data_IF_952090135330
#
_entry.id   IF_952090135330
#
_cell.length_a   1.000
_cell.length_b   1.000
_cell.length_c   1.000
_cell.angle_alpha   90.00
_cell.angle_beta   90.00
_cell.angle_gamma   90.00
#
_symmetry.space_group_name_H-M   'P 1'
#
loop_
_entity.id
_entity.type
_entity.pdbx_description
1 polymer ?
#
# COMPACT_ATOMS: atom_id res chain seq x y z
N UNK A 1 -21.36 -8.02 -24.06
CA UNK A 1 -21.59 -8.99 -23.03
C UNK A 1 -20.04 -10.52 -23.45
N UNK A 2 -19.97 -10.56 -24.51
CA UNK A 2 -19.57 -11.67 -24.81
C UNK A 2 -17.65 -11.57 -24.55
N UNK A 3 -17.03 -9.93 -25.00
CA UNK A 3 -15.83 -9.59 -24.91
C UNK A 3 -15.62 -8.77 -23.30
N UNK A 4 -16.31 -8.79 -22.60
CA UNK A 4 -15.83 -8.80 -21.46
C UNK A 4 -16.11 -9.57 -19.99
N UNK A 5 -16.75 -11.22 -20.65
CA UNK A 5 -17.02 -12.38 -20.14
C UNK A 5 -15.37 -12.73 -20.91
N UNK A 6 -14.69 -12.58 -21.59
CA UNK A 6 -13.83 -13.11 -22.23
C UNK A 6 -12.47 -12.35 -21.44
N UNK A 7 -12.42 -11.24 -21.49
CA UNK A 7 -11.49 -10.61 -20.90
C UNK A 7 -11.22 -10.90 -19.19
N UNK A 8 -12.88 -11.00 -18.78
CA UNK A 8 -12.17 -11.74 -17.25
C UNK A 8 -11.76 -13.37 -17.31
N UNK A 9 -12.52 -14.04 -18.15
CA UNK A 9 -12.18 -15.35 -18.23
C UNK A 9 -10.06 -15.72 -18.31
N UNK A 10 -9.66 -14.57 -19.58
CA UNK A 10 -8.28 -13.79 -19.59
C UNK A 10 -7.37 -13.62 -18.86
N UNK A 11 -8.54 -13.11 -17.51
CA UNK A 11 -7.50 -11.73 -16.22
C UNK A 11 -6.66 -11.06 -16.89
N UNK A 12 -7.55 -10.28 -18.11
CA UNK A 12 -7.27 -8.86 -18.94
C UNK A 12 -7.72 -7.96 -18.83
N UNK A 13 -8.79 -7.94 -17.65
CA UNK A 13 -10.23 -6.93 -17.83
C UNK A 13 -9.90 -5.61 -17.17
N UNK A 14 -9.98 -4.16 -17.73
CA UNK A 14 -9.41 -2.88 -16.92
C UNK A 14 -10.26 -2.75 -16.14
N UNK A 15 -11.85 -2.83 -16.02
CA UNK A 15 -12.79 -2.42 -15.35
C UNK A 15 -13.82 -3.82 -14.99
N UNK A 16 -13.57 -4.57 -14.21
CA UNK A 16 -14.26 -5.73 -13.79
C UNK A 16 -15.34 -5.28 -13.22
N UNK A 17 -16.06 -3.87 -12.74
CA UNK A 17 -17.41 -3.81 -12.30
C UNK A 17 -18.68 -3.77 -13.60
N UNK A 18 -17.75 -3.28 -14.73
CA UNK A 18 -18.69 -3.42 -16.18
C UNK A 18 -19.23 -4.82 -16.10
N UNK A 19 -19.20 -5.80 -15.87
CA UNK A 19 -19.07 -6.70 -15.70
C UNK A 19 -19.80 -7.91 -14.39
N UNK A 20 -18.46 -8.14 -13.68
CA UNK A 20 -18.84 -8.86 -12.55
C UNK A 20 -19.58 -7.92 -11.32
N UNK A 21 -19.85 -8.27 -10.38
CA UNK A 21 -21.10 -7.64 -9.48
C UNK A 21 -22.73 -7.62 -10.00
N UNK A 22 -23.75 -6.72 -9.45
CA UNK A 22 -24.68 -6.75 -9.16
C UNK A 22 -25.33 -5.39 -10.40
N UNK A 23 -25.74 -5.96 -11.53
CA UNK A 23 -26.47 -5.39 -12.51
C UNK A 23 -27.60 -5.21 -12.92
N UNK A 24 -28.18 -4.64 -13.44
CA UNK A 24 -29.79 -4.11 -14.05
C UNK A 24 -29.82 -4.28 -15.41
N UNK A 25 -30.24 -5.40 -15.86
CA UNK A 25 -30.68 -5.24 -17.69
C UNK A 25 -31.40 -5.84 -18.02
N UNK A 26 -32.39 -4.56 -18.28
CA UNK A 26 -33.60 -4.53 -18.85
C UNK A 26 -34.37 -4.52 -17.74
N UNK A 27 -35.09 -4.98 -17.37
CA UNK A 27 -36.43 -5.52 -16.30
C UNK A 27 -35.66 -6.79 -15.38
N UNK A 28 -34.72 -6.97 -15.58
CA UNK A 28 -34.14 -8.09 -14.80
C UNK A 28 -32.60 -7.88 -14.24
N UNK A 29 -32.46 -8.32 -12.64
CA UNK A 29 -31.27 -8.26 -12.34
C UNK A 29 -30.13 -9.61 -12.24
N UNK A 30 -29.27 -9.03 -13.02
CA UNK A 30 -28.18 -10.21 -12.73
C UNK A 30 -27.05 -10.00 -11.99
N UNK A 31 -26.76 -11.15 -11.12
CA UNK A 31 -24.84 -11.07 -9.97
C UNK A 31 -24.44 -12.03 -10.87
N UNK A 32 -22.87 -11.43 -11.21
CA UNK A 32 -21.89 -12.17 -11.86
C UNK A 32 -20.73 -12.51 -10.67
N UNK A 33 -20.73 -13.56 -9.93
CA UNK A 33 -19.62 -13.51 -9.58
C UNK A 33 -18.46 -14.49 -10.10
N UNK A 34 -16.83 -13.93 -10.31
CA UNK A 34 -15.73 -15.02 -10.71
C UNK A 34 -14.92 -15.33 -9.25
N UNK A 35 -14.87 -16.77 -9.41
CA UNK A 35 -14.61 -17.51 -8.06
C UNK A 35 -13.77 -18.61 -8.74
N UNK A 36 -12.89 -18.97 -9.06
CA UNK A 36 -12.26 -20.36 -10.24
C UNK A 36 -12.19 -21.25 -8.75
N UNK A 37 -11.63 -21.15 -7.77
CA UNK A 37 -11.85 -22.82 -6.93
C UNK A 37 -13.19 -23.05 -6.31
N UNK A 38 -13.97 -22.56 -6.24
CA UNK A 38 -15.62 -22.56 -5.63
C UNK A 38 -16.32 -23.80 -6.73
N UNK A 39 -16.44 -24.44 -5.87
CA UNK A 39 -17.74 -25.63 -6.32
C UNK A 39 -18.98 -25.42 -6.52
N UNK A 40 -19.41 -24.26 -5.59
CA UNK A 40 -20.94 -23.36 -5.64
C UNK A 40 -20.69 -22.47 -5.00
N UNK A 41 -21.71 -21.31 -5.83
CA UNK A 41 -21.92 -19.98 -4.97
C UNK A 41 -23.34 -19.35 -4.62
N UNK A 42 -23.33 -19.02 -3.60
CA UNK A 42 -25.32 -18.70 -3.63
C UNK A 42 -24.88 -17.10 -2.87
N UNK A 43 -25.98 -16.48 -3.27
CA UNK A 43 -26.53 -15.07 -3.29
C UNK A 43 -27.21 -14.75 -2.13
N UNK A 44 -27.49 -14.39 -0.63
CA UNK A 44 -28.24 -13.54 0.22
C UNK A 44 -28.91 -13.02 -0.47
N UNK A 45 -30.77 -13.53 -0.40
CA UNK A 45 -31.55 -12.00 -0.27
C UNK A 45 -32.12 -11.39 -0.03
N UNK A 46 -31.51 -11.66 1.71
CA UNK A 46 -32.41 -11.09 2.98
C UNK A 46 -33.10 -12.34 3.84
N UNK A 47 -33.55 -12.99 3.05
CA UNK A 47 -34.55 -14.26 3.97
C UNK A 47 -33.54 -15.66 3.59
N UNK A 48 -32.85 -16.01 2.14
CA UNK A 48 -32.37 -17.85 1.82
C UNK A 48 -31.35 -17.12 1.12
N UNK A 49 -30.67 -18.37 0.86
CA UNK A 49 -29.43 -18.60 0.32
C UNK A 49 -29.82 -18.89 -1.05
N UNK A 50 -29.85 -18.03 -2.29
CA UNK A 50 -29.98 -18.26 -4.13
C UNK A 50 -28.54 -18.98 -4.47
N UNK A 51 -28.85 -19.67 -4.93
CA UNK A 51 -27.24 -20.65 -5.69
C UNK A 51 -27.44 -19.91 -7.34
N UNK A 52 -26.33 -19.60 -7.28
CA UNK A 52 -25.59 -18.85 -8.92
C UNK A 52 -25.22 -20.08 -9.76
N UNK A 53 -25.94 -20.31 -11.18
CA UNK A 53 -25.70 -21.22 -12.18
C UNK A 53 -24.04 -21.04 -12.36
N UNK A 54 -23.60 -21.70 -12.41
CA UNK A 54 -22.09 -22.18 -13.21
C UNK A 54 -22.35 -21.83 -14.58
N UNK A 55 -21.96 -20.91 -15.16
CA UNK A 55 -21.83 -20.90 -16.94
C UNK A 55 -20.65 -20.74 -17.35
N UNK A 56 -19.34 -21.29 -16.30
CA UNK A 56 -18.09 -21.34 -17.06
C UNK A 56 -17.49 -22.16 -15.95
N UNK A 57 -16.63 -23.26 -16.24
CA UNK A 57 -15.86 -23.86 -16.20
C UNK A 57 -14.47 -23.41 -15.39
N UNK A 58 -14.28 -22.37 -15.83
CA UNK A 58 -13.17 -21.34 -15.43
C UNK A 58 -13.52 -20.68 -13.59
N UNK A 59 -15.08 -20.99 -13.61
CA UNK A 59 -15.35 -20.57 -12.10
C UNK A 59 -16.39 -18.94 -12.32
N UNK A 60 -16.81 -19.27 -13.25
CA UNK A 60 -17.61 -17.84 -13.48
C UNK A 60 -19.22 -18.12 -13.22
N UNK A 61 -20.17 -17.80 -12.29
CA UNK A 61 -20.78 -17.99 -11.63
C UNK A 61 -22.04 -16.85 -12.10
N UNK A 62 -23.41 -17.25 -12.03
CA UNK A 62 -24.60 -16.15 -12.25
C UNK A 62 -25.53 -16.39 -11.62
N UNK A 63 -26.46 -15.15 -11.16
CA UNK A 63 -28.05 -15.66 -10.39
C UNK A 63 -28.64 -14.65 -11.75
N UNK A 64 -29.88 -14.90 -11.79
CA UNK A 64 -30.53 -14.18 -12.71
C UNK A 64 -32.16 -13.99 -11.21
N UNK A 65 -32.76 -12.29 -11.78
CA UNK A 65 -33.79 -12.40 -11.10
C UNK A 65 -34.50 -10.88 -11.21
N UNK A 66 -35.81 -11.05 -10.57
CA UNK A 66 -36.82 -9.90 -10.97
C UNK A 66 -36.74 -8.89 -9.74
N UNK A 67 -36.35 -9.24 -8.84
CA UNK A 67 -36.39 -8.55 -7.45
C UNK A 67 -34.67 -8.13 -6.92
N UNK A 68 -34.92 -6.83 -6.35
CA UNK A 68 -33.67 -6.60 -6.05
C UNK A 68 -33.37 -7.23 -4.74
N UNK A 69 -31.59 -7.19 -5.09
CA UNK A 69 -30.80 -7.95 -3.68
C UNK A 69 -30.35 -7.11 -2.59
N UNK A 70 -30.18 -7.47 -1.55
CA UNK A 70 -29.63 -6.56 -0.88
C UNK A 70 -27.97 -5.99 -1.22
N UNK A 71 -27.91 -5.04 -0.93
CA UNK A 71 -26.87 -4.30 -1.12
C UNK A 71 -26.19 -4.05 0.18
N UNK A 72 -24.31 -4.31 0.46
CA UNK A 72 -23.49 -5.16 -0.63
C UNK A 72 -23.98 -6.38 -0.36
N UNK A 73 -23.78 -7.27 -2.14
CA UNK A 73 -24.16 -9.00 -1.97
C UNK A 73 -23.36 -9.38 -0.78
N UNK A 74 -24.11 -10.65 -0.12
CA UNK A 74 -23.60 -11.31 0.59
C UNK A 74 -23.39 -12.71 0.01
N UNK A 75 -22.66 -13.14 -0.05
CA UNK A 75 -21.86 -14.97 -0.73
C UNK A 75 -21.97 -15.64 0.20
N UNK A 76 -22.46 -16.34 -0.29
CA UNK A 76 -21.87 -18.04 0.30
C UNK A 76 -20.88 -18.89 -0.70
N UNK A 77 -19.83 -19.15 -0.40
CA UNK A 77 -18.92 -19.41 -1.10
C UNK A 77 -18.35 -21.10 -0.52
N UNK A 78 -18.71 -22.32 -1.63
CA UNK A 78 -18.51 -23.45 -1.16
C UNK A 78 -17.20 -23.80 -1.63
N UNK A 79 -16.19 -24.44 -1.32
CA UNK A 79 -15.06 -25.05 -1.47
C UNK A 79 -14.80 -26.54 -0.72
N UNK A 80 -14.38 -27.36 -1.51
CA UNK A 80 -14.56 -28.91 -1.05
C UNK A 80 -15.04 -29.37 0.23
N UNK A 81 -13.99 -28.86 1.18
CA UNK A 81 -14.34 -29.39 2.20
C UNK A 81 -14.20 -28.07 3.36
N UNK A 82 -14.49 -26.47 2.78
CA UNK A 82 -15.23 -25.35 3.69
C UNK A 82 -15.94 -24.40 3.06
N UNK A 83 -16.94 -23.66 3.96
CA UNK A 83 -18.24 -22.55 3.32
C UNK A 83 -17.28 -21.72 4.08
N UNK A 84 -17.72 -20.71 3.18
CA UNK A 84 -17.20 -19.38 3.56
C UNK A 84 -18.15 -18.28 3.35
N UNK A 85 -18.62 -17.01 4.55
CA UNK A 85 -19.40 -15.96 3.87
C UNK A 85 -18.68 -14.91 3.56
N UNK A 86 -18.71 -14.24 2.68
CA UNK A 86 -17.99 -13.08 2.60
C UNK A 86 -19.15 -11.83 1.41
N UNK A 87 -18.97 -10.34 1.12
CA UNK A 87 -19.63 -9.69 0.98
C UNK A 87 -18.57 -10.04 -0.59
N UNK A 88 -19.55 -9.60 -1.57
CA UNK A 88 -18.99 -9.71 -3.03
C UNK A 88 -18.39 -7.60 -3.04
N UNK A 89 -16.83 -7.97 -3.71
CA UNK A 89 -16.08 -6.74 -4.10
C UNK A 89 -16.69 -5.46 -4.67
N UNK A 90 -17.29 -6.49 -5.98
CA UNK A 90 -17.85 -5.93 -7.18
C UNK A 90 -19.10 -5.13 -7.30
N UNK A 91 -20.03 -5.49 -5.66
CA UNK A 91 -21.06 -4.22 -5.25
C UNK A 91 -20.44 -3.18 -4.60
N UNK A 92 -19.47 -3.35 -4.15
CA UNK A 92 -19.31 -1.80 -4.07
C UNK A 92 -18.89 -0.32 -4.80
N UNK A 93 -19.20 0.52 -4.59
CA UNK A 93 -19.26 1.87 -5.32
C UNK A 93 -17.35 2.63 -5.56
N UNK A 94 -17.31 3.39 -6.61
CA UNK A 94 -15.80 4.28 -6.49
C UNK A 94 -16.01 5.35 -5.00
N UNK A 95 -14.95 5.19 -4.45
CA UNK A 95 -14.55 5.73 -2.86
C UNK A 95 -13.44 6.85 -3.69
N UNK A 96 -13.09 6.92 -4.63
CA UNK A 96 -11.72 8.10 -4.39
C UNK A 96 -12.53 8.92 -5.64
N UNK A 97 -12.08 10.45 -5.00
CA UNK A 97 -12.90 11.55 -6.06
C UNK A 97 -12.44 11.68 -6.82
N UNK A 98 -13.07 12.60 -8.05
CA UNK A 98 -12.66 13.07 -9.21
C UNK A 98 -11.68 14.28 -8.68
N UNK A 99 -11.83 14.96 -7.85
CA UNK A 99 -11.30 16.01 -6.63
C UNK A 99 -9.89 15.47 -6.41
N UNK A 100 -9.34 14.34 -5.67
CA UNK A 100 -8.49 13.81 -5.37
C UNK A 100 -7.45 13.65 -6.44
N UNK A 101 -8.22 12.35 -7.37
CA UNK A 101 -7.60 12.27 -8.48
C UNK A 101 -6.94 13.88 -9.55
N UNK A 102 -7.71 14.66 -9.63
CA UNK A 102 -7.07 15.93 -10.19
C UNK A 102 -6.45 16.53 -9.58
N UNK A 103 -6.18 16.46 -8.27
CA UNK A 103 -4.82 17.22 -7.34
C UNK A 103 -4.02 16.15 -7.98
N UNK A 104 -3.80 14.98 -7.51
CA UNK A 104 -2.98 13.93 -7.62
C UNK A 104 -2.52 14.00 -9.25
N UNK A 105 -3.33 14.38 -10.16
CA UNK A 105 -2.74 14.10 -11.94
C UNK A 105 -2.01 15.85 -11.89
N UNK A 106 -2.23 16.72 -11.08
CA UNK A 106 -1.74 17.79 -11.02
C UNK A 106 -0.23 17.77 -10.44
N UNK A 107 -0.25 17.04 -9.84
CA UNK A 107 0.99 17.11 -8.34
C UNK A 107 0.74 17.59 -6.94
N UNK A 108 -0.27 17.54 -6.86
CA UNK A 108 -0.62 18.75 -5.69
C UNK A 108 -1.85 18.16 -4.61
N UNK A 109 -1.52 16.67 -4.65
CA UNK A 109 -2.31 15.83 -3.77
C UNK A 109 -0.88 16.03 -2.55
N UNK A 110 -0.84 16.88 -1.60
CA UNK A 110 -0.40 16.91 -0.08
C UNK A 110 -0.05 15.61 0.37
N UNK A 111 -1.39 15.05 0.83
CA UNK A 111 -1.74 13.37 1.65
C UNK A 111 -1.87 12.22 0.51
N UNK A 112 -1.48 12.29 -0.52
CA UNK A 112 -1.90 11.28 -1.80
C UNK A 112 -1.49 10.27 -1.02
N UNK A 113 -0.78 9.95 0.33
CA UNK A 113 -1.24 8.82 0.89
C UNK A 113 -2.07 8.29 1.60
N UNK A 114 -3.21 8.86 1.72
CA UNK A 114 -4.48 9.04 2.41
C UNK A 114 -5.39 8.29 1.09
N UNK A 115 -4.89 8.69 -0.21
CA UNK A 115 -5.88 8.35 -1.27
C UNK A 115 -5.04 6.75 -1.78
N UNK A 116 -4.04 6.91 -1.99
CA UNK A 116 -3.13 5.53 -2.52
C UNK A 116 -2.71 4.43 -1.42
N UNK A 117 -2.26 3.62 -1.69
CA UNK A 117 -2.39 2.48 -0.80
C UNK A 117 -3.55 1.23 -0.16
N UNK A 118 -3.16 0.67 0.94
CA UNK A 118 -4.08 0.12 1.21
C UNK A 118 -4.61 0.64 2.12
N UNK A 119 -5.87 0.92 2.89
CA UNK A 119 -6.85 1.81 3.94
C UNK A 119 -8.04 0.95 4.67
N UNK A 120 -7.63 0.53 5.34
CA UNK A 120 -8.77 -0.27 6.15
C UNK A 120 -9.92 0.79 7.14
N UNK A 121 -11.08 0.41 6.31
CA UNK A 121 -12.04 1.23 6.33
C UNK A 121 -13.28 0.65 6.12
N UNK A 122 -14.23 1.55 7.03
CA UNK A 122 -15.92 1.02 6.67
C UNK A 122 -16.54 1.59 5.49
N UNK A 123 -17.60 0.73 4.74
CA UNK A 123 -17.82 1.29 3.43
C UNK A 123 -19.27 0.72 3.01
N UNK A 124 -20.23 1.34 3.51
CA UNK A 124 -21.68 1.04 3.42
C UNK A 124 -21.75 -0.31 4.79
N UNK A 125 -21.80 0.08 5.89
CA UNK A 125 -22.02 -0.66 6.80
C UNK A 125 -20.68 -2.42 6.82
N UNK A 126 -19.77 -1.97 6.34
CA UNK A 126 -19.26 -3.38 6.10
C UNK A 126 -17.42 -3.01 6.18
N UNK A 127 -16.78 -3.56 6.73
CA UNK A 127 -15.36 -3.74 6.77
C UNK A 127 -14.51 -4.08 6.25
N UNK A 128 -12.97 -3.03 5.71
CA UNK A 128 -12.77 -4.37 4.69
C UNK A 128 -11.23 -3.11 4.36
N UNK A 129 -11.03 -3.43 2.95
CA UNK A 129 -9.30 -2.73 2.91
C UNK A 129 -10.02 -2.18 1.30
N UNK A 130 -9.69 -1.03 1.16
CA UNK A 130 -9.43 -0.45 0.21
C UNK A 130 -8.28 -0.10 -0.43
N UNK A 131 -7.82 -1.03 -1.63
CA UNK A 131 -6.45 -0.43 -2.60
C UNK A 131 -6.65 0.36 -3.32
N UNK A 132 -5.54 1.05 -3.46
CA UNK A 132 -5.42 1.96 -4.85
C UNK A 132 -4.14 2.19 -5.17
N UNK A 133 -4.23 2.62 -6.51
CA UNK A 133 -2.77 2.05 -7.08
C UNK A 133 -2.40 2.42 -7.98
N UNK A 134 -1.49 3.53 -8.22
CA UNK A 134 -1.00 4.55 -9.97
C UNK A 134 -0.19 3.32 -10.61
N UNK A 135 -1.15 3.02 -11.66
CA UNK A 135 -0.18 2.17 -13.15
C UNK A 135 -0.68 2.88 -14.34
N UNK A 136 -0.70 3.71 -14.93
CA UNK A 136 -1.40 4.30 -15.82
C UNK A 136 -1.18 3.29 -17.59
N UNK A 137 0.08 2.72 -17.75
CA UNK A 137 0.10 2.21 -18.08
C UNK A 137 -0.19 0.35 -18.70
N UNK A 138 -0.92 -0.33 -17.28
CA UNK A 138 -0.75 -1.35 -16.85
C UNK A 138 -2.27 -1.78 -18.10
N UNK A 139 -2.24 -2.72 -18.48
CA UNK A 139 -3.80 -3.67 -19.06
C UNK A 139 -4.63 -4.28 -17.96
N UNK A 140 -3.99 -4.36 -17.00
CA UNK A 140 -4.54 -4.99 -15.41
C UNK A 140 -4.23 -5.25 -14.42
N UNK A 141 -4.52 -4.63 -13.26
CA UNK A 141 -4.05 -4.42 -11.87
C UNK A 141 -5.07 -5.56 -11.20
N UNK A 142 -4.12 -6.37 -10.05
CA UNK A 142 -4.92 -7.10 -9.17
C UNK A 142 -4.47 -6.81 -7.89
N UNK A 143 -5.55 -7.29 -6.72
CA UNK A 143 -4.81 -7.25 -5.61
C UNK A 143 -4.22 -8.98 -5.12
N UNK A 144 -3.14 -9.23 -4.81
CA UNK A 144 -3.06 -10.51 -4.23
C UNK A 144 -2.08 -10.65 -2.83
N UNK A 145 -2.29 -11.62 -2.13
CA UNK A 145 -2.55 -11.77 -0.70
C UNK A 145 -2.81 -13.00 -0.59
N UNK A 146 -2.92 -13.07 0.86
CA UNK A 146 -2.89 -14.40 1.82
C UNK A 146 -4.59 -14.89 1.42
N UNK A 147 -5.47 -13.93 1.94
CA UNK A 147 -6.84 -13.83 1.55
C UNK A 147 -7.16 -14.20 0.48
N UNK A 148 -6.51 -14.79 -0.93
CA UNK A 148 -6.54 -14.70 -2.34
C UNK A 148 -5.89 -16.26 -2.74
N UNK A 149 -5.13 -16.50 -1.53
CA UNK A 149 -3.63 -17.35 -2.31
C UNK A 149 -3.15 -17.08 -3.55
N UNK A 150 -2.61 -15.28 -3.74
CA UNK A 150 -2.26 -15.03 -4.26
C UNK A 150 -2.31 -14.79 -5.72
N UNK A 151 -3.74 -15.36 -5.76
CA UNK A 151 -3.92 -15.37 -7.54
C UNK A 151 -4.73 -14.24 -7.97
N UNK A 152 -3.85 -13.94 -9.02
CA UNK A 152 -4.14 -12.39 -9.26
C UNK A 152 -5.31 -12.21 -10.41
N UNK A 153 -6.16 -13.70 -10.58
CA UNK A 153 -7.30 -13.44 -11.28
C UNK A 153 -9.10 -13.34 -9.94
N UNK A 154 -8.37 -13.21 -9.02
CA UNK A 154 -9.82 -13.29 -7.98
C UNK A 154 -10.15 -11.79 -7.92
N UNK A 155 -9.21 -11.46 -7.37
CA UNK A 155 -9.20 -9.64 -6.95
C UNK A 155 -8.54 -8.32 -8.12
N UNK A 156 -9.16 -8.97 -9.63
CA UNK A 156 -8.63 -7.21 -10.33
C UNK A 156 -9.72 -6.46 -9.74
N UNK A 157 -8.74 -4.69 -9.73
CA UNK A 157 -9.13 -3.81 -9.71
C UNK A 157 -9.85 -2.98 -10.93
N UNK A 158 -10.82 -2.24 -10.73
CA UNK A 158 -11.20 -0.97 -11.81
C UNK A 158 -10.02 0.00 -11.95
N UNK A 159 -9.96 0.59 -13.43
CA UNK A 159 -9.11 1.71 -13.40
C UNK A 159 -10.00 2.67 -13.77
N UNK A 160 -9.61 3.64 -12.97
CA UNK A 160 -10.17 5.49 -13.00
C UNK A 160 -10.02 5.99 -13.92
N UNK A 161 -9.90 5.69 -14.93
CA UNK A 161 -10.00 6.19 -16.45
C UNK A 161 -8.88 6.69 -16.86
N UNK A 162 -8.24 7.88 -17.08
CA UNK A 162 -7.54 8.95 -17.20
C UNK A 162 -6.05 9.21 -16.41
N UNK A 163 -6.73 9.24 -14.96
CA UNK A 163 -5.93 9.13 -13.91
C UNK A 163 -4.81 8.18 -13.67
N UNK A 164 -4.75 7.65 -14.44
CA UNK A 164 -4.01 5.92 -14.52
C UNK A 164 -3.91 5.15 -13.20
N UNK A 165 -5.02 5.40 -12.16
CA UNK A 165 -5.43 5.24 -10.75
C UNK A 165 -6.39 4.03 -10.95
N UNK A 166 -5.95 2.69 -10.30
CA UNK A 166 -6.86 1.77 -10.23
C UNK A 166 -7.24 1.67 -8.46
N UNK A 167 -8.46 0.55 -8.41
CA UNK A 167 -8.94 1.11 -6.88
C UNK A 167 -9.80 -0.20 -6.97
N UNK A 168 -9.70 -1.03 -5.80
CA UNK A 168 -10.93 -2.33 -5.25
C UNK A 168 -11.05 -2.09 -3.47
N UNK A 169 -12.12 -1.91 -3.44
CA UNK A 169 -12.49 -2.69 -2.11
C UNK A 169 -13.12 -3.88 -2.01
N UNK A 170 -11.99 -4.70 -1.16
CA UNK A 170 -12.18 -6.00 -0.88
C UNK A 170 -12.93 -6.28 1.02
N UNK A 171 -14.10 -6.38 0.69
CA UNK A 171 -14.68 -5.93 2.08
C UNK A 171 -14.22 -7.80 2.93
N UNK A 172 -14.18 -7.62 4.67
CA UNK A 172 -14.56 -9.10 5.12
C UNK A 172 -12.76 -8.82 5.59
N UNK A 173 -12.16 -8.49 4.65
CA UNK A 173 -10.21 -8.52 4.79
C UNK A 173 -9.93 -7.36 6.21
N UNK A 174 -8.37 -7.52 7.03
CA UNK A 174 -8.27 -6.47 7.80
C UNK A 174 -7.03 -6.17 7.76
N UNK A 175 -6.36 -5.48 8.74
CA UNK A 175 -5.13 -5.57 9.33
C UNK A 175 -4.10 -6.43 9.50
N UNK A 176 -3.14 -6.68 8.86
CA UNK A 176 -2.04 -7.48 9.25
C UNK A 176 -1.92 -8.25 8.16
N UNK A 177 -2.98 -7.83 7.29
CA UNK A 177 -2.93 -9.17 5.88
C UNK A 177 -2.07 -8.69 5.26
N UNK A 178 -0.92 -9.69 4.41
CA UNK A 178 -0.04 -9.64 3.30
C UNK A 178 -0.71 -9.33 1.81
N UNK A 179 -0.39 -8.30 1.42
CA UNK A 179 -0.51 -8.39 0.19
C UNK A 179 0.66 -7.62 -0.63
N UNK A 180 0.43 -7.54 -1.91
CA UNK A 180 1.02 -7.17 -3.65
C UNK A 180 0.18 -6.84 -4.50
N UNK A 181 0.37 -6.39 -5.60
CA UNK A 181 -0.21 -6.00 -6.81
C UNK A 181 0.58 -6.88 -7.45
N UNK A 182 -0.31 -7.62 -8.32
CA UNK A 182 0.02 -8.50 -9.97
C UNK A 182 -0.42 -7.18 -10.80
N UNK A 183 0.10 -7.21 -11.50
CA UNK A 183 0.45 -5.80 -12.48
C UNK A 183 0.55 -6.49 -14.30
N UNK A 184 -0.19 -6.84 -15.15
CA UNK A 184 -0.49 -7.12 -16.22
C UNK A 184 0.25 -5.80 -17.36
N UNK A 185 1.81 -6.11 -17.67
CA UNK A 185 1.59 -4.86 -18.79
C UNK A 185 1.13 -4.59 -20.18
N UNK A 186 0.75 -3.38 -20.50
CA UNK A 186 -0.12 -3.70 -21.70
C UNK A 186 0.72 -3.94 -22.74
N UNK A 187 1.75 -3.38 -23.18
CA UNK A 187 3.03 -3.19 -24.15
C UNK A 187 3.25 -5.08 -24.18
N UNK A 188 3.53 -5.63 -23.13
CA UNK A 188 4.14 -6.73 -23.49
C UNK A 188 3.20 -8.20 -22.74
N UNK A 189 2.52 -8.17 -21.80
CA UNK A 189 1.15 -8.95 -21.53
C UNK A 189 2.17 -9.71 -20.38
N UNK A 190 3.52 -9.25 -19.91
CA UNK A 190 4.55 -9.81 -18.28
C UNK A 190 3.63 -9.51 -17.56
N UNK A 191 3.76 -10.43 -16.86
CA UNK A 191 2.86 -10.16 -15.10
C UNK A 191 4.21 -10.08 -14.38
N UNK A 192 3.68 -8.74 -13.40
CA UNK A 192 4.82 -8.36 -12.36
C UNK A 192 4.09 -8.39 -11.25
N UNK A 193 4.60 -8.45 -10.71
CA UNK A 193 3.99 -8.66 -9.30
C UNK A 193 5.03 -7.45 -7.87
N UNK A 194 4.13 -6.61 -7.52
CA UNK A 194 4.99 -5.04 -6.72
C UNK A 194 4.42 -5.34 -5.52
N UNK A 195 5.44 -4.82 -4.70
CA UNK A 195 5.25 -4.21 -3.51
C UNK A 195 4.14 -2.86 -3.48
N UNK A 196 3.66 -2.55 -2.44
CA UNK A 196 2.71 -1.50 -2.02
C UNK A 196 4.18 0.02 -2.64
N UNK A 197 3.84 0.78 -3.31
CA UNK A 197 4.50 2.27 -3.45
C UNK A 197 4.02 2.80 -1.92
N UNK A 198 2.69 2.73 -2.02
CA UNK A 198 2.32 3.73 -0.60
C UNK A 198 2.14 2.48 0.63
N UNK A 199 2.65 1.34 0.68
CA UNK A 199 2.66 0.59 2.10
C UNK A 199 3.33 1.27 3.05
N UNK A 200 2.33 1.07 4.24
CA UNK A 200 2.49 1.49 5.79
C UNK A 200 3.87 0.97 6.68
N UNK A 201 3.62 -0.74 5.94
CA UNK A 201 4.96 -1.19 6.79
C UNK A 201 4.66 -2.65 5.61
N UNK A 202 6.06 -3.53 6.09
CA UNK A 202 6.24 -4.44 5.37
C UNK A 202 6.51 -5.85 5.94
N UNK A 203 6.72 -6.73 5.57
CA UNK A 203 7.75 -8.12 5.57
C UNK A 203 9.04 -8.14 5.78
N UNK A 204 9.66 -8.76 6.72
CA UNK A 204 10.97 -9.00 7.30
C UNK A 204 11.76 -9.53 6.21
N UNK A 205 12.84 -8.58 5.59
CA UNK A 205 13.72 -9.25 4.51
C UNK A 205 14.17 -10.29 5.02
N UNK A 206 14.30 -11.07 4.27
CA UNK A 206 13.96 -10.86 2.98
C UNK A 206 12.75 -10.90 1.80
N UNK A 207 11.59 -11.28 2.64
CA UNK A 207 10.00 -11.02 3.00
C UNK A 207 9.64 -9.07 1.73
N UNK A 208 9.11 -9.48 1.46
CA UNK A 208 9.05 -8.26 0.44
C UNK A 208 7.20 -7.44 -0.12
N UNK A 209 6.28 -8.40 0.68
CA UNK A 209 5.01 -8.14 0.85
C UNK A 209 4.64 -7.15 1.63
N UNK A 210 3.84 -6.06 1.07
CA UNK A 210 3.16 -4.99 2.12
C UNK A 210 2.10 -5.42 3.17
N UNK A 211 2.36 -5.35 4.64
CA UNK A 211 1.28 -5.70 5.01
C UNK A 211 0.36 -4.54 5.12
N UNK A 212 -1.39 -4.47 5.47
CA UNK A 212 -2.08 -3.62 6.07
C UNK A 212 -1.88 -2.80 6.97
N UNK A 213 -1.78 -1.69 6.85
CA UNK A 213 -1.59 -1.49 8.17
C UNK A 213 -2.39 -0.21 8.79
N UNK A 214 -2.90 0.01 9.76
CA UNK A 214 -3.31 1.41 10.28
C UNK A 214 -2.39 2.40 10.29
N UNK A 215 -3.23 3.90 9.70
CA UNK A 215 -2.53 5.38 10.23
C UNK A 215 -2.70 5.58 11.47
N UNK A 216 -2.39 5.96 12.20
CA UNK A 216 -2.40 7.22 13.27
C UNK A 216 -3.00 6.41 14.68
N UNK A 217 -2.94 5.49 14.85
CA UNK A 217 -3.29 4.35 16.01
C UNK A 217 -2.30 5.02 17.21
N UNK A 218 -1.32 5.71 17.06
CA UNK A 218 -0.37 6.28 18.18
C UNK A 218 -0.64 7.37 19.04
N UNK A 219 -0.95 7.18 20.83
CA UNK A 219 -0.97 8.27 21.29
C UNK A 219 -0.02 9.11 21.83
N UNK A 220 0.66 10.14 20.81
CA UNK A 220 1.49 10.53 21.44
C UNK A 220 1.29 11.75 22.64
N UNK A 221 2.36 12.11 22.98
CA UNK A 221 2.72 12.70 24.50
C UNK A 221 3.58 14.14 24.51
N UNK A 222 4.16 14.30 23.37
CA UNK A 222 5.40 15.16 22.74
C UNK A 222 4.72 17.02 22.53
N UNK A 223 3.49 16.61 22.96
CA UNK A 223 2.62 18.27 22.45
C UNK A 223 3.52 19.47 23.03
N UNK A 224 3.92 19.34 24.33
CA UNK A 224 4.91 20.58 24.58
C UNK A 224 6.21 20.71 23.82
N UNK A 225 6.88 19.63 23.35
CA UNK A 225 8.00 19.97 22.38
C UNK A 225 7.67 20.58 21.44
N UNK A 226 6.29 19.84 20.09
CA UNK A 226 5.52 20.20 18.96
C UNK A 226 5.35 21.78 19.09
N UNK A 227 4.74 21.96 20.45
CA UNK A 227 4.53 23.48 20.53
C UNK A 227 5.72 24.39 20.49
N UNK A 228 7.03 23.99 21.06
CA UNK A 228 8.30 24.93 21.39
C UNK A 228 8.73 24.80 19.99
N UNK A 229 8.81 23.71 19.39
CA UNK A 229 9.57 23.71 18.17
C UNK A 229 8.78 25.03 16.97
N UNK A 230 7.76 25.16 16.81
CA UNK A 230 6.93 26.07 16.34
C UNK A 230 7.08 27.77 15.91
N UNK A 231 7.67 27.57 17.53
CA UNK A 231 8.18 29.19 17.77
C UNK A 231 9.77 29.76 17.90
N UNK A 232 10.48 28.03 18.08
CA UNK A 232 12.10 28.11 18.26
C UNK A 232 12.48 28.68 16.86
N UNK A 233 13.74 30.15 16.87
CA UNK A 233 14.15 29.69 16.28
C UNK A 233 15.37 28.65 16.23
N UNK A 234 15.49 28.08 15.25
CA UNK A 234 16.33 26.60 15.17
C UNK A 234 17.73 27.11 14.67
N UNK A 235 17.79 28.12 13.90
CA UNK A 235 19.31 28.55 13.58
C UNK A 235 19.29 29.46 14.26
N UNK A 236 19.32 30.16 15.23
CA UNK A 236 19.76 30.31 16.54
C UNK A 236 20.33 29.47 17.55
N UNK A 237 19.59 28.50 17.33
CA UNK A 237 19.65 27.26 18.69
C UNK A 237 21.46 26.63 18.69
N UNK A 238 21.71 25.81 19.80
CA UNK A 238 23.07 24.74 19.90
C UNK A 238 22.36 24.01 18.92
N UNK A 239 22.77 23.45 18.16
CA UNK A 239 23.06 22.43 17.09
C UNK A 239 24.13 21.41 17.46
N UNK A 240 24.30 19.92 18.39
CA UNK A 240 24.95 19.04 18.11
C UNK A 240 23.80 18.06 18.28
N UNK A 241 24.53 17.01 17.25
CA UNK A 241 23.85 15.79 16.50
C UNK A 241 24.71 14.68 16.75
N UNK A 242 24.06 13.79 17.20
CA UNK A 242 24.55 12.51 17.39
C UNK A 242 23.66 11.61 16.22
N UNK A 243 24.63 11.44 15.27
CA UNK A 243 24.74 10.22 14.05
C UNK A 243 24.48 8.93 14.25
N UNK A 244 23.69 7.84 13.72
CA UNK A 244 23.91 6.63 14.00
C UNK A 244 23.00 5.76 13.19
N UNK A 245 23.59 4.51 13.11
CA UNK A 245 22.73 3.70 12.28
C UNK A 245 22.04 2.50 13.22
N UNK A 246 20.82 2.60 12.85
CA UNK A 246 19.72 1.61 13.54
C UNK A 246 20.45 0.36 13.89
N UNK A 247 20.69 -0.44 12.99
CA UNK A 247 20.97 -1.27 12.90
C UNK A 247 22.32 -2.16 13.31
N UNK A 248 23.29 -0.58 13.98
CA UNK A 248 24.62 -1.64 14.15
C UNK A 248 25.21 -0.52 15.20
N UNK A 249 24.46 0.59 16.11
CA UNK A 249 24.81 1.28 17.34
C UNK A 249 24.72 0.15 18.29
N UNK A 250 23.61 -0.67 18.26
CA UNK A 250 23.95 -2.13 19.61
C UNK A 250 23.45 -3.23 18.43
N UNK A 251 23.58 -4.59 19.30
CA UNK A 251 23.33 -5.50 19.16
C UNK A 251 23.15 -6.49 19.61
N UNK A 252 22.14 -7.61 20.26
CA UNK A 252 22.31 -8.39 21.30
C UNK A 252 22.80 -9.15 20.79
N UNK A 253 23.48 -10.35 21.82
CA UNK A 253 24.50 -10.62 22.48
C UNK A 253 24.37 -12.14 20.97
N UNK A 254 23.22 -12.56 20.60
CA UNK A 254 22.71 -13.40 19.79
C UNK A 254 22.63 -13.07 18.43
N UNK A 255 22.94 -11.84 18.34
CA UNK A 255 23.20 -11.30 16.75
C UNK A 255 21.94 -10.64 16.58
N UNK A 256 20.88 -10.61 16.96
CA UNK A 256 19.75 -9.86 17.06
C UNK A 256 19.42 -8.26 16.90
N UNK A 257 18.97 -7.40 16.05
CA UNK A 257 18.84 -6.17 16.01
C UNK A 257 17.88 -5.44 17.59
N UNK A 258 18.23 -4.65 17.91
CA UNK A 258 17.45 -3.74 19.05
C UNK A 258 16.41 -3.13 18.35
N UNK A 259 15.09 -3.26 19.29
CA UNK A 259 13.98 -2.65 18.95
C UNK A 259 13.88 -0.86 18.73
N UNK A 260 12.81 -0.44 18.68
CA UNK A 260 13.43 1.09 18.39
C UNK A 260 12.60 1.40 19.97
N UNK A 261 11.55 0.16 20.60
CA UNK A 261 11.64 0.59 22.30
C UNK A 261 12.85 0.51 23.12
N UNK A 262 14.03 -0.53 22.72
CA UNK A 262 14.97 -0.58 23.16
C UNK A 262 16.34 0.23 23.14
N UNK A 263 15.76 0.79 21.98
CA UNK A 263 16.81 1.77 21.37
C UNK A 263 16.25 3.22 22.34
N UNK A 264 14.92 3.47 22.34
CA UNK A 264 14.76 4.54 23.48
C UNK A 264 15.25 4.53 24.58
N UNK A 265 15.20 3.09 25.44
CA UNK A 265 15.64 3.08 26.65
C UNK A 265 17.17 3.40 27.50
N UNK A 266 17.75 2.57 25.75
CA UNK A 266 19.41 2.57 25.87
C UNK A 266 19.71 3.65 25.17
N UNK A 267 19.51 4.59 24.43
CA UNK A 267 20.26 5.50 23.72
C UNK A 267 20.20 6.74 24.13
N UNK A 268 18.72 6.91 24.38
CA UNK A 268 18.48 8.06 24.78
C UNK A 268 19.31 8.72 26.36
N UNK A 269 19.27 7.90 27.28
CA UNK A 269 20.25 8.60 28.42
C UNK A 269 21.42 8.74 27.58
N UNK A 270 22.20 8.19 26.99
CA UNK A 270 23.60 8.21 26.82
C UNK A 270 23.37 9.40 26.06
N UNK A 271 22.67 9.31 24.99
CA UNK A 271 22.53 10.94 24.47
C UNK A 271 22.54 12.37 24.80
N UNK A 272 21.65 12.09 25.96
CA UNK A 272 21.30 13.50 27.33
C UNK A 272 22.82 13.45 28.31
N UNK A 273 23.56 12.15 28.57
CA UNK A 273 24.49 12.08 29.34
C UNK A 273 25.74 12.81 28.61
N UNK A 274 25.97 12.23 26.75
CA UNK A 274 27.12 13.36 26.28
C UNK A 274 26.58 14.60 26.02
N UNK A 275 25.08 15.28 26.25
CA UNK A 275 25.20 16.75 25.69
C UNK A 275 24.58 16.80 24.46
N UNK A 276 24.20 15.92 23.71
CA UNK A 276 23.64 15.99 22.09
C UNK A 276 22.62 16.50 22.65
N UNK A 277 21.75 17.30 21.39
CA UNK A 277 20.61 18.47 21.07
C UNK A 277 19.80 17.00 19.93
N UNK A 278 20.48 16.59 19.14
CA UNK A 278 19.38 15.83 18.43
C UNK A 278 20.49 14.53 17.88
N UNK A 279 19.45 13.46 17.29
CA UNK A 279 19.96 12.33 17.20
C UNK A 279 19.49 12.36 15.38
N UNK A 280 20.21 12.25 14.53
CA UNK A 280 20.15 11.96 13.11
C UNK A 280 20.42 10.57 12.80
N UNK A 281 19.61 9.97 12.21
CA UNK A 281 18.69 8.41 12.16
C UNK A 281 19.76 8.41 10.60
N UNK A 282 20.52 7.63 10.07
CA UNK A 282 20.53 7.40 8.84
C UNK A 282 19.34 6.34 8.37
N UNK A 283 18.79 6.01 7.14
CA UNK A 283 17.54 6.06 6.67
C UNK A 283 17.18 4.76 7.09
N UNK A 284 15.91 4.90 7.68
CA UNK A 284 14.86 4.26 8.68
C UNK A 284 13.75 3.72 7.49
N UNK A 285 13.69 4.33 6.27
CA UNK A 285 12.36 3.96 5.61
C UNK A 285 13.27 2.44 4.86
N UNK A 286 12.19 1.39 4.71
CA UNK A 286 11.82 0.48 4.34
C UNK A 286 13.09 0.03 2.70
N UNK A 287 13.70 -0.69 3.32
CA UNK A 287 14.85 -1.19 2.27
C UNK A 287 15.72 -2.71 2.31
N UNK A 288 16.00 -3.37 1.28
CA UNK A 288 15.87 -5.07 0.79
C UNK A 288 17.58 -4.95 1.83
N UNK A 289 18.27 -4.43 1.56
CA UNK A 289 20.15 -5.00 2.01
C UNK A 289 20.24 -3.86 2.72
N UNK A 290 21.22 -4.73 3.91
CA UNK A 290 21.69 -4.17 5.50
C UNK A 290 22.72 -3.16 4.78
N UNK A 291 23.37 -3.91 3.95
CA UNK A 291 25.07 -2.94 3.70
C UNK A 291 23.99 -2.00 2.88
N UNK A 292 23.30 -1.37 2.62
CA UNK A 292 22.65 -0.29 1.58
C UNK A 292 22.91 0.90 2.93
N UNK A 293 23.05 0.58 4.17
CA UNK A 293 22.52 1.40 5.21
C UNK A 293 21.38 1.98 5.27
N UNK A 294 20.59 1.87 4.26
CA UNK A 294 18.92 2.40 4.57
C UNK A 294 19.18 3.30 3.19
N UNK A 295 20.22 3.66 2.28
CA UNK A 295 19.98 4.13 0.98
C UNK A 295 19.87 3.68 -0.36
N UNK A 296 19.46 2.42 -0.30
CA UNK A 296 18.73 1.83 -1.23
C UNK A 296 17.10 1.39 -0.82
N UNK A 297 16.36 2.57 -0.54
CA UNK A 297 14.90 2.24 -0.51
C UNK A 297 14.09 2.13 -1.35
N UNK A 298 13.18 0.74 -0.43
CA UNK A 298 12.17 0.28 -1.33
C UNK A 298 10.67 0.89 -0.77
N UNK A 299 10.70 1.02 0.16
CA UNK A 299 9.08 1.45 1.26
C UNK A 299 9.26 2.69 1.28
N UNK A 300 8.99 3.20 0.45
CA UNK A 300 9.32 4.78 1.19
C UNK A 300 8.20 5.44 2.29
N UNK A 301 6.87 5.18 2.33
CA UNK A 301 6.30 5.35 3.26
C UNK A 301 5.76 4.15 5.04
N UNK A 302 7.27 3.70 4.80
CA UNK A 302 6.88 2.50 6.04
C UNK A 302 8.38 2.83 6.64
N UNK A 303 8.53 2.87 7.69
CA UNK A 303 9.92 2.30 8.94
C UNK A 303 10.12 0.79 8.56
N UNK A 304 10.94 0.50 8.63
CA UNK A 304 11.88 -0.57 8.23
C UNK A 304 11.69 -1.78 9.41
N UNK A 305 10.70 -2.80 9.16
CA UNK A 305 10.30 -3.78 9.84
C UNK A 305 11.28 -4.58 11.22
N UNK A 306 12.85 -3.87 10.15
CA UNK A 306 13.82 -4.50 11.19
C UNK A 306 13.91 -4.34 12.71
N UNK A 307 13.42 -3.22 13.16
CA UNK A 307 13.42 -2.60 14.73
C UNK A 307 12.25 -2.65 14.78
N UNK A 308 11.19 -3.12 14.59
CA UNK A 308 9.64 -3.48 15.64
C UNK A 308 8.74 -2.88 14.24
N UNK A 309 7.30 -2.34 14.87
CA UNK A 309 6.03 -1.72 14.13
C UNK A 309 6.89 -0.45 13.78
N UNK A 310 5.72 0.24 13.33
CA UNK A 310 5.35 1.69 13.07
C UNK A 310 5.38 2.47 14.46
N UNK A 311 4.30 1.80 15.82
CA UNK A 311 4.41 2.58 16.72
C UNK A 311 5.46 2.12 17.73
N UNK A 312 6.17 1.64 17.33
CA UNK A 312 7.81 1.32 17.82
C UNK A 312 8.38 2.39 18.01
N UNK A 313 8.57 2.51 16.59
CA UNK A 313 9.35 3.79 16.02
C UNK A 313 8.77 5.28 16.58
N UNK A 314 7.47 5.20 16.13
CA UNK A 314 6.59 6.76 17.04
C UNK A 314 6.75 7.08 18.72
N UNK A 315 7.28 5.50 19.52
CA UNK A 315 7.06 5.58 20.45
C UNK A 315 8.92 6.28 20.68
N UNK A 316 9.86 5.88 20.01
CA UNK A 316 11.05 6.17 20.16
C UNK A 316 11.14 7.49 19.83
N UNK A 317 10.39 8.52 18.78
CA UNK A 317 10.49 9.68 18.37
C UNK A 317 9.98 10.26 19.40
N UNK A 318 8.36 9.78 20.04
CA UNK A 318 7.97 10.41 20.95
C UNK A 318 8.82 10.66 22.67
N UNK A 319 9.33 8.99 22.85
CA UNK A 319 10.32 9.19 24.03
C UNK A 319 11.68 10.34 24.17
N UNK A 320 12.08 10.65 22.49
CA UNK A 320 12.93 11.41 22.23
C UNK A 320 12.94 13.14 23.05
N UNK A 321 11.26 13.11 22.14
CA UNK A 321 10.36 14.77 22.29
C UNK A 321 10.37 15.07 23.67
N UNK A 322 10.34 14.17 24.38
CA UNK A 322 10.15 13.89 25.90
C UNK A 322 11.06 14.52 26.55
N UNK A 323 12.05 13.70 26.21
CA UNK A 323 13.51 13.54 26.51
C UNK A 323 14.52 15.54 25.98
N UNK A 324 13.27 16.07 24.97
CA UNK A 324 14.01 17.02 24.78
C UNK A 324 14.85 17.10 24.03
N UNK A 325 15.25 15.90 23.29
CA UNK A 325 15.93 15.63 21.89
C UNK A 325 15.27 15.57 20.68
N UNK A 326 15.77 16.28 19.39
CA UNK A 326 15.18 16.43 18.15
C UNK A 326 15.43 15.44 17.48
N UNK A 327 14.95 14.69 16.59
CA UNK A 327 14.99 13.79 15.65
C UNK A 327 15.26 14.39 14.10
N UNK A 328 16.34 13.62 13.37
CA UNK A 328 16.57 14.14 12.34
C UNK A 328 16.32 12.82 11.59
N UNK A 329 16.35 13.04 10.26
CA UNK A 329 16.05 11.55 9.37
C UNK A 329 17.09 11.75 8.07
N UNK A 330 17.54 10.76 7.61
CA UNK A 330 18.09 10.91 6.32
C UNK A 330 17.03 10.43 5.59
N UNK A 331 16.36 11.40 4.55
CA UNK A 331 15.43 11.48 3.92
C UNK A 331 16.08 10.74 2.21
N UNK A 332 15.95 10.28 1.21
CA UNK A 332 16.40 9.33 0.02
C UNK A 332 15.99 9.75 -1.03
N UNK A 333 15.52 11.02 -1.44
CA UNK A 333 14.86 11.14 -2.88
C UNK A 333 15.68 11.03 -4.33
N UNK A 334 16.75 10.80 -4.10
CA UNK A 334 17.66 10.85 -4.93
C UNK A 334 17.46 9.93 -6.09
N UNK A 335 17.61 8.77 -5.65
CA UNK A 335 17.41 7.28 -6.66
C UNK A 335 16.80 6.39 -5.41
N UNK A 336 16.77 5.70 -6.30
CA UNK A 336 15.84 4.03 -5.92
C UNK A 336 16.27 2.68 -6.57
N UNK A 337 16.69 1.55 -6.10
CA UNK A 337 17.22 0.20 -6.57
C UNK A 337 16.45 -0.29 -7.27
N UNK A 338 16.84 -1.12 -8.50
CA UNK A 338 16.32 -1.88 -8.88
C UNK A 338 15.72 -3.07 -9.23
N UNK A 339 15.43 -3.52 -7.94
CA UNK A 339 14.38 -4.55 -7.51
C UNK A 339 13.19 -5.19 -8.50
N UNK A 340 12.98 -6.21 -8.99
CA UNK A 340 11.93 -5.61 -9.68
C UNK A 340 10.53 -6.16 -8.87
N UNK A 341 10.82 -6.06 -7.84
CA UNK A 341 9.60 -5.99 -6.76
C UNK A 341 8.82 -4.55 -6.31
N UNK A 342 9.58 -3.82 -6.38
CA UNK A 342 9.64 -2.37 -6.12
C UNK A 342 9.39 -1.20 -6.94
N UNK A 343 9.66 -0.18 -7.57
CA UNK A 343 9.25 1.09 -8.09
C UNK A 343 9.86 0.89 -9.66
N UNK A 344 10.94 -0.15 -9.99
CA UNK A 344 11.21 -0.34 -11.32
C UNK A 344 10.58 -0.46 -12.08
N UNK A 345 10.91 -0.44 -13.14
CA UNK A 345 9.87 -0.42 -14.23
C UNK A 345 8.61 -0.59 -14.05
N UNK A 346 7.95 -0.06 -13.16
CA UNK A 346 6.63 -0.47 -12.15
C UNK A 346 5.43 -1.00 -12.78
N UNK A 347 4.87 -0.14 -13.94
CA UNK A 347 3.98 -0.65 -15.02
C UNK A 347 4.12 -1.28 -15.97
N UNK A 348 5.42 -1.59 -16.41
CA UNK A 348 5.86 -2.38 -17.44
C UNK A 348 6.84 -0.86 -18.43
N UNK A 349 6.84 -0.15 -17.69
CA UNK A 349 7.83 1.19 -18.50
C UNK A 349 8.07 2.41 -17.11
N UNK A 350 9.10 3.33 -18.16
CA UNK A 350 9.43 4.19 -16.84
C UNK A 350 8.38 5.10 -16.27
N UNK A 351 8.25 4.64 -14.87
CA UNK A 351 7.27 5.14 -14.19
C UNK A 351 7.30 6.07 -13.61
N UNK A 352 8.17 5.54 -12.40
CA UNK A 352 9.00 6.29 -11.09
C UNK A 352 10.23 6.73 -11.57
N UNK A 353 11.08 6.13 -12.44
CA UNK A 353 12.46 6.67 -13.29
C UNK A 353 11.94 7.33 -14.54
N UNK A 354 13.22 8.02 -14.92
CA UNK A 354 13.24 8.82 -16.32
C UNK A 354 13.52 7.53 -17.10
N UNK A 355 12.52 7.74 -18.81
CA UNK A 355 12.63 6.85 -19.60
C UNK A 355 14.32 6.82 -20.35
N UNK A 356 15.26 7.64 -20.62
CA UNK A 356 16.60 8.24 -20.79
C UNK A 356 17.38 7.86 -19.42
N UNK A 357 18.07 6.72 -19.68
CA UNK A 357 19.10 6.32 -18.71
C UNK A 357 20.21 7.59 -18.47
N UNK A 358 20.64 8.17 -19.21
CA UNK A 358 21.49 9.11 -19.12
C UNK A 358 20.85 10.25 -18.18
N UNK A 359 19.38 10.34 -17.79
CA UNK A 359 18.88 11.37 -17.02
C UNK A 359 18.08 10.12 -15.70
N UNK A 360 18.34 9.25 -15.75
CA UNK A 360 17.08 7.90 -14.91
C UNK A 360 17.97 6.82 -14.82
N UNK A 361 19.61 7.09 -14.59
CA UNK A 361 20.52 6.04 -13.97
C UNK A 361 21.72 6.95 -13.29
N UNK A 362 22.07 6.33 -11.96
CA UNK A 362 23.27 6.32 -11.43
C UNK A 362 24.42 5.25 -12.15
N UNK A 363 24.93 4.97 -13.37
CA UNK A 363 25.98 4.17 -13.51
C UNK A 363 26.49 3.70 -12.81
N UNK A 364 27.15 4.04 -11.67
CA UNK A 364 28.23 3.91 -11.14
C UNK A 364 27.60 3.09 -9.81
N UNK A 365 26.64 3.81 -9.25
CA UNK A 365 25.43 2.92 -8.64
C UNK A 365 24.49 1.70 -8.41
N UNK A 366 24.55 1.54 -9.98
CA UNK A 366 23.57 0.77 -10.94
C UNK A 366 22.49 0.91 -9.91
N UNK A 367 21.68 2.52 -9.75
CA UNK A 367 20.16 2.76 -9.12
C UNK A 367 19.70 3.78 -10.00
N UNK A 368 18.40 3.59 -10.11
CA UNK A 368 17.61 4.47 -10.68
C UNK A 368 17.33 5.88 -10.20
N UNK A 369 17.05 6.63 -11.50
CA UNK A 369 16.95 8.36 -10.77
C UNK A 369 15.39 8.75 -10.91
N UNK A 370 14.43 9.28 -9.65
CA UNK A 370 13.36 9.56 -10.14
C UNK A 370 13.01 10.50 -11.14
N UNK A 371 11.69 10.54 -12.41
CA UNK A 371 11.64 11.45 -12.88
C UNK A 371 10.94 12.56 -11.95
N UNK A 372 11.64 13.65 -12.08
CA UNK A 372 10.78 14.64 -11.09
C UNK A 372 10.25 15.71 -11.57
N UNK A 373 10.15 15.87 -13.10
CA UNK A 373 9.44 16.12 -13.89
C UNK A 373 7.58 16.10 -14.19
N UNK A 374 7.80 14.37 -13.63
CA UNK A 374 6.70 14.22 -13.50
C UNK A 374 5.94 14.56 -12.44
N UNK A 375 4.49 14.63 -12.53
CA UNK A 375 3.62 15.22 -11.43
C UNK A 375 3.08 14.72 -10.47
N UNK A 376 2.87 13.14 -10.86
CA UNK A 376 2.59 12.39 -9.76
C UNK A 376 3.60 11.80 -8.70
N UNK A 377 4.91 11.51 -9.71
CA UNK A 377 6.85 11.16 -8.95
C UNK A 377 7.00 11.94 -7.97
N UNK A 378 6.71 13.71 -8.53
CA UNK A 378 6.81 14.64 -7.84
C UNK A 378 6.52 14.66 -6.59
N UNK A 379 4.94 14.27 -7.14
CA UNK A 379 4.03 13.97 -5.37
C UNK A 379 3.98 13.31 -4.83
N UNK A 380 4.83 11.90 -5.11
CA UNK A 380 4.81 10.64 -4.83
C UNK A 380 6.44 11.46 -3.62
N UNK A 381 7.10 12.46 -3.52
CA UNK A 381 7.83 12.41 -3.08
C UNK A 381 7.63 13.37 -2.02
N UNK A 382 6.57 14.36 -2.68
CA UNK A 382 6.55 15.55 -1.67
C UNK A 382 5.51 15.09 -0.65
N UNK A 383 4.61 14.04 -1.12
CA UNK A 383 4.04 13.50 -0.23
C UNK A 383 4.72 12.63 1.24
N UNK A 384 6.01 11.98 0.24
CA UNK A 384 6.76 10.88 1.60
C UNK A 384 7.14 11.84 2.64
N UNK A 385 7.67 13.32 2.00
CA UNK A 385 8.46 14.05 2.85
C UNK A 385 7.29 14.73 3.74
N UNK A 386 5.94 15.16 3.55
CA UNK A 386 4.94 15.28 4.10
C UNK A 386 4.61 14.18 5.28
N UNK A 387 4.84 12.99 4.47
CA UNK A 387 3.78 11.46 5.28
C UNK A 387 5.31 11.61 6.95
N UNK A 388 6.79 11.82 6.47
CA UNK A 388 7.38 11.57 7.68
C UNK A 388 7.23 12.62 8.86
N UNK A 389 7.17 14.15 8.45
CA UNK A 389 6.70 15.21 9.43
C UNK A 389 4.77 14.78 10.05
N UNK A 390 3.87 14.09 9.83
CA UNK A 390 3.14 14.18 10.09
C UNK A 390 2.55 12.80 10.92
N UNK A 391 3.01 11.73 10.74
CA UNK A 391 2.78 10.15 10.98
C UNK A 391 3.42 9.79 12.24
N UNK A 392 5.03 10.42 11.64
CA UNK A 392 6.10 10.59 13.11
C UNK A 392 6.80 11.82 13.51
#
# INVERSE_FOLDING_TARGET
ESQNKLAILEARHHDPFAYLGFHRIKSEYVLRVFQPYASAVSVHDGKSWLPLERIDPAGLFVWHGKQQLPLPCLLQLNYFNHLLEVHDPYTFGVSITDYDLHLFAQGRLQESYRMLGAHHMEVQGVWGVRFALWAPNAERVSVVGDFNGWDGRVYPMRSLGSSGVWELFVPDIGLGEFYKFEIRSRSSGELLTKSDPYGFSFEMRPGTATRVTALGTYAWRDVAWMEQRAVRDWQHLPLNVYEMHAGSWRKHWDGRFYNFRELAETLIPYVQEMGYTHIELMPVSEHPLDESWGYQTTGYFAVTSRFGSPDDFRYFVDSCHIAGIGVILDWVPAHFPKDAFALARFDGTALYEHEDPRLGEHQDWGTLIFNYGRNEVRNFLLANAYFWLQEF
#
